data_IF_197069939902
#
_entry.id   IF_197069939902
#
_cell.length_a   1.000
_cell.length_b   1.000
_cell.length_c   1.000
_cell.angle_alpha   90.00
_cell.angle_beta   90.00
_cell.angle_gamma   90.00
#
_symmetry.space_group_name_H-M   'P 1'
#
loop_
_entity.id
_entity.type
_entity.pdbx_description
1 polymer ?
#
# COMPACT_ATOMS: atom_id res chain seq x y z
N UNK A 1 28.46 10.68 24.77
CA UNK A 1 26.75 10.15 24.25
C UNK A 1 26.75 9.37 24.25
N UNK A 2 25.24 9.30 25.02
CA UNK A 2 24.84 8.29 25.96
C UNK A 2 24.34 7.20 24.88
N UNK A 3 24.73 5.84 24.92
CA UNK A 3 24.38 4.78 24.03
C UNK A 3 22.76 4.70 24.18
N UNK A 4 21.91 4.80 22.77
CA UNK A 4 20.72 4.49 23.09
C UNK A 4 20.88 3.10 22.77
N UNK A 5 20.27 2.11 24.05
CA UNK A 5 19.50 0.81 23.93
C UNK A 5 18.74 0.38 23.21
N UNK A 6 17.97 1.32 22.76
CA UNK A 6 16.53 0.96 22.71
C UNK A 6 16.16 -0.40 21.25
N UNK A 7 16.90 0.75 19.93
CA UNK A 7 16.77 -0.69 18.96
C UNK A 7 17.12 -1.81 19.45
N UNK A 8 18.29 -2.29 19.59
CA UNK A 8 18.71 -3.15 19.94
C UNK A 8 17.83 -4.18 20.89
N UNK A 9 17.61 -3.48 22.03
CA UNK A 9 16.85 -3.79 23.20
C UNK A 9 15.14 -4.38 22.31
N UNK A 10 14.81 -3.69 21.63
CA UNK A 10 13.70 -4.04 20.14
C UNK A 10 14.03 -5.10 19.58
N UNK A 11 15.15 -4.87 19.08
CA UNK A 11 15.05 -6.10 18.22
C UNK A 11 15.57 -7.30 19.05
N UNK A 12 16.15 -7.90 20.02
CA UNK A 12 15.91 -8.87 20.87
C UNK A 12 14.88 -9.19 21.53
N UNK A 13 13.87 -8.27 22.00
CA UNK A 13 12.36 -8.41 21.92
C UNK A 13 11.68 -9.18 20.58
N UNK A 14 11.95 -8.74 19.48
CA UNK A 14 11.11 -9.10 18.34
C UNK A 14 12.00 -10.81 18.70
N UNK A 15 12.91 -11.26 18.36
CA UNK A 15 13.48 -12.39 17.91
C UNK A 15 12.95 -13.38 18.96
N UNK A 16 12.96 -13.17 20.60
CA UNK A 16 12.60 -13.64 21.83
C UNK A 16 11.10 -14.35 21.47
N UNK A 17 10.14 -13.14 20.90
CA UNK A 17 8.93 -13.09 20.71
C UNK A 17 8.32 -14.18 19.98
N UNK A 18 9.29 -14.16 18.60
CA UNK A 18 8.81 -14.91 17.84
C UNK A 18 9.14 -16.46 18.12
N UNK A 19 10.96 -16.23 18.86
CA UNK A 19 11.02 -17.86 19.19
C UNK A 19 9.68 -18.55 20.28
N UNK A 20 9.68 -17.77 20.86
CA UNK A 20 8.18 -18.23 21.90
C UNK A 20 6.86 -19.08 21.43
N UNK A 21 6.94 -18.04 20.19
CA UNK A 21 5.16 -18.44 19.37
C UNK A 21 5.86 -19.68 18.26
N UNK A 22 7.11 -20.27 18.31
CA UNK A 22 7.75 -21.28 17.72
C UNK A 22 7.85 -21.23 16.18
N UNK A 23 8.28 -20.20 15.64
CA UNK A 23 8.47 -19.73 14.37
C UNK A 23 9.64 -19.22 13.35
N UNK A 24 10.83 -19.39 14.81
CA UNK A 24 11.95 -18.44 14.49
C UNK A 24 12.49 -18.72 13.10
N UNK A 25 12.98 -17.88 12.53
CA UNK A 25 13.57 -18.30 11.32
C UNK A 25 14.72 -16.94 11.08
N UNK A 26 15.47 -17.62 10.35
CA UNK A 26 17.01 -16.81 10.43
C UNK A 26 17.06 -15.29 9.87
N UNK A 27 15.59 -14.81 9.22
CA UNK A 27 14.56 -13.72 8.24
C UNK A 27 14.54 -13.00 9.92
N UNK A 28 13.91 -13.65 10.93
CA UNK A 28 13.89 -12.84 11.93
C UNK A 28 15.24 -12.70 12.79
N UNK A 29 16.26 -13.41 13.21
CA UNK A 29 17.07 -13.01 13.87
C UNK A 29 17.92 -12.05 12.75
N UNK A 30 17.76 -11.42 11.43
CA UNK A 30 18.65 -10.94 10.75
C UNK A 30 18.31 -9.11 11.34
N UNK A 31 16.34 -9.29 10.74
CA UNK A 31 15.63 -8.40 11.23
C UNK A 31 15.80 -7.77 12.71
N UNK A 32 16.26 -8.44 13.73
CA UNK A 32 16.23 -8.09 14.98
C UNK A 32 17.29 -7.45 15.08
N UNK A 33 18.43 -8.48 14.18
CA UNK A 33 19.84 -7.90 14.64
C UNK A 33 20.38 -6.19 14.00
N UNK A 34 19.59 -5.98 13.15
CA UNK A 34 19.42 -4.69 12.93
C UNK A 34 19.48 -3.70 13.38
N UNK A 35 18.74 -3.76 14.49
CA UNK A 35 18.99 -2.63 15.69
C UNK A 35 20.40 -2.40 16.39
N UNK A 36 21.25 -3.30 16.17
CA UNK A 36 22.39 -3.25 16.36
C UNK A 36 23.41 -2.27 15.84
N UNK A 37 22.97 -1.72 14.69
CA UNK A 37 23.42 -0.81 13.60
C UNK A 37 23.73 0.14 14.15
N UNK A 38 22.44 0.48 15.20
CA UNK A 38 22.56 2.06 16.00
C UNK A 38 23.55 2.00 16.59
N UNK A 39 24.20 1.32 17.28
CA UNK A 39 25.53 1.55 18.35
C UNK A 39 26.46 1.61 17.32
N UNK A 40 26.86 1.60 16.11
CA UNK A 40 28.36 1.54 15.14
C UNK A 40 28.55 2.42 14.61
N UNK A 41 27.35 4.11 14.13
CA UNK A 41 27.86 5.08 13.71
C UNK A 41 26.79 5.60 13.83
N UNK A 42 27.00 7.48 13.42
CA UNK A 42 25.65 7.59 13.18
C UNK A 42 24.99 7.66 11.52
N UNK A 43 25.99 7.48 10.34
CA UNK A 43 25.52 7.03 9.59
C UNK A 43 24.58 5.71 9.32
N UNK A 44 24.90 4.72 10.08
CA UNK A 44 24.16 3.65 10.28
C UNK A 44 22.97 3.75 11.36
N UNK A 45 23.08 4.83 12.35
CA UNK A 45 21.36 5.35 12.90
C UNK A 45 20.98 6.19 12.05
N UNK A 46 21.31 7.19 11.45
CA UNK A 46 20.56 7.77 10.21
C UNK A 46 19.57 6.67 9.13
N UNK A 47 20.82 6.05 8.69
CA UNK A 47 19.93 5.10 8.36
C UNK A 47 18.63 4.03 8.92
N UNK A 48 18.97 3.82 9.41
CA UNK A 48 18.08 2.67 10.42
C UNK A 48 17.07 3.45 10.68
N UNK A 49 17.13 4.41 11.17
CA UNK A 49 15.84 5.62 11.59
C UNK A 49 15.04 6.10 10.64
N UNK A 50 15.84 6.16 9.28
CA UNK A 50 14.91 6.27 7.70
C UNK A 50 14.15 5.29 7.25
N UNK A 51 14.52 4.47 7.62
CA UNK A 51 14.35 3.15 7.11
C UNK A 51 13.33 1.90 8.03
N UNK A 52 13.48 2.09 9.47
CA UNK A 52 12.78 1.81 10.25
C UNK A 52 10.87 1.04 9.90
N UNK A 53 10.65 2.07 9.30
CA UNK A 53 9.13 1.89 9.05
C UNK A 53 9.27 0.79 8.05
N UNK A 54 9.81 0.84 6.97
CA UNK A 54 10.32 -0.64 6.00
C UNK A 54 10.05 -2.30 6.60
N UNK A 55 11.30 -1.88 7.88
CA UNK A 55 11.38 -3.12 8.63
C UNK A 55 10.86 -3.23 9.97
N UNK A 56 9.57 -2.69 10.18
CA UNK A 56 8.64 -2.42 11.20
C UNK A 56 7.26 -3.57 10.18
N UNK A 57 7.14 -2.88 8.89
CA UNK A 57 6.17 -2.83 7.72
C UNK A 57 5.98 -4.76 7.83
N UNK A 58 7.40 -4.97 7.51
CA UNK A 58 7.86 -6.85 7.03
C UNK A 58 7.41 -7.37 8.63
N UNK A 59 7.69 -6.95 9.56
CA UNK A 59 7.78 -7.51 10.86
C UNK A 59 6.33 -8.06 11.67
N UNK A 60 5.28 -6.74 11.09
CA UNK A 60 4.30 -6.50 11.30
C UNK A 60 3.17 -7.87 10.33
N UNK A 61 3.79 -7.76 9.12
CA UNK A 61 2.90 -8.75 8.14
C UNK A 61 3.42 -9.89 8.43
N UNK A 62 4.49 -10.16 8.40
CA UNK A 62 5.05 -11.63 9.28
C UNK A 62 4.15 -11.86 10.48
N UNK A 63 3.92 -11.31 12.01
CA UNK A 63 3.24 -11.80 12.98
C UNK A 63 2.22 -11.49 12.31
N UNK A 64 0.97 -11.36 11.17
CA UNK A 64 0.00 -11.64 11.17
C UNK A 64 -0.41 -13.02 11.08
N UNK A 65 0.79 -13.60 10.59
CA UNK A 65 0.51 -15.34 11.28
C UNK A 65 -0.15 -16.25 11.99
N UNK A 66 0.24 -15.82 12.75
CA UNK A 66 -0.48 -16.29 14.38
C UNK A 66 -1.23 -15.69 14.62
N UNK A 67 -2.11 -14.82 13.98
CA UNK A 67 -3.28 -14.57 14.70
C UNK A 67 -4.08 -14.23 13.28
N UNK A 68 -3.87 -14.08 12.31
CA UNK A 68 -4.55 -13.72 10.82
C UNK A 68 -5.86 -14.78 11.08
N UNK A 69 -5.49 -16.17 10.05
CA UNK A 69 -6.52 -17.27 10.21
C UNK A 69 -7.45 -17.51 11.31
N UNK A 70 -7.42 -17.58 12.81
CA UNK A 70 -8.75 -17.78 13.57
C UNK A 70 -9.26 -16.67 13.83
N UNK A 71 -8.34 -15.49 13.50
CA UNK A 71 -9.45 -13.97 13.74
C UNK A 71 -10.94 -13.99 12.46
N UNK A 72 -10.37 -14.57 11.25
CA UNK A 72 -11.11 -13.87 9.87
C UNK A 72 -11.93 -15.14 9.24
N UNK A 73 -11.99 -16.43 10.66
CA UNK A 73 -12.88 -17.52 10.46
C UNK A 73 -14.24 -17.51 10.31
N UNK A 74 -14.93 -17.65 9.17
CA UNK A 74 -16.21 -17.70 9.30
C UNK A 74 -16.65 -15.99 8.96
N UNK A 75 -16.10 -15.48 8.31
CA UNK A 75 -16.01 -13.89 7.85
C UNK A 75 -15.58 -13.55 6.47
N UNK A 76 -14.96 -14.30 6.15
CA UNK A 76 -14.33 -13.82 4.73
C UNK A 76 -15.63 -14.09 3.44
N UNK A 77 -15.42 -12.86 2.58
CA UNK A 77 -16.82 -12.49 1.59
C UNK A 77 -16.01 -13.17 0.31
N UNK A 78 -16.22 -14.10 -0.05
CA UNK A 78 -16.55 -14.65 -1.75
C UNK A 78 -17.53 -14.19 -2.57
N UNK A 79 -18.67 -14.65 -2.48
CA UNK A 79 -19.33 -14.40 -3.41
C UNK A 79 -19.58 -12.81 -4.05
N UNK A 80 -19.88 -12.02 -2.80
CA UNK A 80 -20.02 -10.48 -2.53
C UNK A 80 -19.06 -9.78 -3.67
N UNK A 81 -17.85 -9.90 -3.44
CA UNK A 81 -17.02 -9.40 -4.17
C UNK A 81 -16.86 -9.44 -5.57
N UNK A 82 -17.08 -10.54 -5.95
CA UNK A 82 -17.28 -11.66 -7.34
C UNK A 82 -18.30 -11.31 -8.21
N UNK A 83 -19.31 -11.23 -7.19
CA UNK A 83 -20.66 -10.43 -8.06
C UNK A 83 -20.68 -9.70 -8.48
N UNK A 84 -20.03 -8.13 -7.43
CA UNK A 84 -20.26 -6.84 -7.40
C UNK A 84 -19.10 -6.57 -8.57
N UNK A 85 -17.63 -7.26 -8.92
CA UNK A 85 -16.53 -7.23 -9.63
C UNK A 85 -17.29 -7.65 -11.81
N UNK A 86 -18.35 -8.56 -11.31
CA UNK A 86 -18.95 -8.86 -12.54
C UNK A 86 -20.35 -7.53 -13.00
N UNK A 87 -20.91 -7.21 -12.28
CA UNK A 87 -21.85 -6.12 -12.13
C UNK A 87 -21.58 -4.69 -12.66
N UNK A 88 -20.07 -4.56 -12.15
CA UNK A 88 -19.82 -3.17 -12.13
C UNK A 88 -18.61 -3.29 -13.82
N UNK A 89 -17.69 -3.98 -13.94
CA UNK A 89 -16.82 -4.23 -14.59
C UNK A 89 -16.80 -5.07 -15.14
N UNK A 90 -18.36 -5.95 -15.79
CA UNK A 90 -18.09 -7.37 -16.54
C UNK A 90 -17.98 -7.01 -17.90
N UNK A 91 -17.50 -7.79 -19.02
CA UNK A 91 -17.14 -8.04 -19.89
C UNK A 91 -17.52 -9.28 -20.40
N UNK A 92 -18.95 -8.96 -21.21
CA UNK A 92 -19.26 -10.06 -21.98
C UNK A 92 -19.94 -11.15 -20.96
N UNK A 93 -20.40 -11.09 -19.84
CA UNK A 93 -21.07 -11.80 -18.44
C UNK A 93 -19.85 -12.48 -17.73
N UNK A 94 -18.48 -11.97 -18.30
CA UNK A 94 -17.36 -12.60 -17.03
C UNK A 94 -16.76 -11.34 -15.87
N UNK A 95 -16.25 -11.62 -15.06
CA UNK A 95 -15.34 -10.45 -14.65
C UNK A 95 -14.01 -9.94 -15.37
N UNK A 96 -13.70 -8.83 -15.60
CA UNK A 96 -12.51 -8.55 -16.12
C UNK A 96 -11.39 -9.58 -15.55
N UNK A 97 -11.08 -10.22 -14.58
CA UNK A 97 -10.02 -11.23 -14.49
C UNK A 97 -10.85 -12.51 -15.14
N UNK A 98 -11.42 -13.22 -15.30
CA UNK A 98 -11.57 -14.21 -16.09
C UNK A 98 -11.64 -13.62 -17.38
N UNK A 99 -12.13 -12.60 -18.09
CA UNK A 99 -11.76 -12.33 -19.83
C UNK A 99 -10.05 -11.75 -20.09
N UNK A 100 -9.42 -11.34 -19.02
CA UNK A 100 -8.33 -11.85 -19.33
C UNK A 100 -6.97 -12.91 -19.40
N UNK A 101 -7.81 -13.64 -18.59
CA UNK A 101 -7.35 -15.26 -18.51
C UNK A 101 -7.40 -15.71 -19.55
N UNK A 102 -8.57 -15.77 -20.00
CA UNK A 102 -9.07 -16.27 -21.59
C UNK A 102 -8.12 -15.47 -22.48
N UNK A 103 -7.59 -14.34 -22.13
CA UNK A 103 -6.85 -13.29 -23.78
C UNK A 103 -5.40 -13.78 -23.32
N UNK A 104 -4.76 -14.21 -22.01
CA UNK A 104 -3.06 -14.22 -21.81
C UNK A 104 -2.40 -14.10 -22.85
N UNK A 105 -1.55 -13.98 -22.96
CA UNK A 105 -0.17 -14.25 -24.07
C UNK A 105 1.27 -14.23 -23.36
N UNK A 106 2.55 -14.54 -23.99
CA UNK A 106 3.51 -14.68 -23.07
C UNK A 106 4.09 -13.37 -22.63
N UNK A 107 3.89 -12.10 -23.44
CA UNK A 107 4.60 -11.11 -23.40
C UNK A 107 3.78 -10.23 -22.10
N UNK A 108 2.80 -10.54 -21.80
CA UNK A 108 1.81 -9.73 -20.57
C UNK A 108 2.04 -11.15 -19.78
N UNK A 109 2.30 -12.49 -19.46
CA UNK A 109 2.55 -12.88 -18.44
C UNK A 109 4.43 -12.59 -18.00
N UNK A 110 5.01 -12.19 -19.00
CA UNK A 110 6.24 -11.12 -18.64
C UNK A 110 6.23 -10.09 -18.22
N UNK A 111 5.91 -9.75 -18.76
CA UNK A 111 5.41 -8.45 -18.33
C UNK A 111 4.79 -7.72 -16.77
N UNK A 112 4.05 -8.59 -16.71
CA UNK A 112 2.75 -8.64 -15.89
C UNK A 112 4.09 -9.11 -14.47
N UNK A 113 4.27 -10.40 -14.98
CA UNK A 113 5.20 -11.04 -14.21
C UNK A 113 6.04 -9.96 -13.79
N UNK A 114 7.02 -9.93 -14.16
CA UNK A 114 8.17 -8.84 -13.97
C UNK A 114 7.70 -7.74 -13.00
N UNK A 115 6.81 -6.99 -13.13
CA UNK A 115 6.25 -6.25 -12.58
C UNK A 115 6.08 -6.42 -11.02
N UNK A 116 5.32 -7.42 -10.96
CA UNK A 116 4.74 -8.13 -9.97
C UNK A 116 5.99 -8.72 -8.78
N UNK A 117 7.08 -8.90 -9.44
CA UNK A 117 8.01 -9.29 -8.93
C UNK A 117 9.26 -8.38 -8.23
N UNK A 118 9.06 -7.00 -9.07
CA UNK A 118 10.01 -6.14 -8.48
C UNK A 118 9.32 -4.99 -7.87
N UNK A 119 7.83 -4.98 -7.58
CA UNK A 119 7.00 -3.65 -6.84
C UNK A 119 7.78 -3.29 -6.33
N UNK A 120 8.01 -4.30 -4.70
CA UNK A 120 8.62 -3.33 -3.45
C UNK A 120 9.99 -3.21 -3.83
N UNK A 121 10.38 -3.74 -4.77
CA UNK A 121 12.09 -3.48 -5.19
C UNK A 121 11.90 -2.05 -5.68
N UNK A 122 11.45 -1.44 -6.44
CA UNK A 122 10.79 -0.63 -7.51
C UNK A 122 10.36 0.83 -6.20
N UNK A 123 9.80 0.66 -4.92
CA UNK A 123 9.21 1.59 -3.74
C UNK A 123 10.77 1.56 -2.89
N UNK A 124 11.27 0.60 -2.77
CA UNK A 124 13.18 0.49 -2.19
C UNK A 124 13.99 1.78 -2.67
N UNK A 125 14.04 1.44 -4.13
CA UNK A 125 14.92 1.86 -5.15
C UNK A 125 14.76 3.26 -5.06
N UNK A 126 13.23 3.85 -4.81
CA UNK A 126 13.06 5.45 -4.55
C UNK A 126 13.70 6.01 -2.99
N UNK A 127 13.48 5.09 -2.64
CA UNK A 127 13.66 5.58 -1.35
C UNK A 127 15.03 5.37 -0.75
N UNK A 128 15.75 4.30 -1.52
CA UNK A 128 17.86 4.80 -1.49
C UNK A 128 17.77 5.77 -2.72
N UNK A 129 17.64 6.20 -3.50
CA UNK A 129 17.65 7.12 -4.89
C UNK A 129 17.21 8.32 -3.61
N UNK A 130 16.85 8.49 -3.05
CA UNK A 130 16.16 9.42 -1.76
C UNK A 130 17.50 9.84 -1.07
N UNK A 131 17.36 8.66 -0.09
CA UNK A 131 18.74 8.51 0.76
C UNK A 131 19.93 9.13 0.56
N UNK A 132 20.43 8.26 -0.54
CA UNK A 132 21.70 8.78 -1.55
C UNK A 132 21.85 10.18 -2.11
N UNK A 133 20.66 11.28 -2.27
CA UNK A 133 20.60 12.64 -2.34
C UNK A 133 20.62 13.44 -1.36
N UNK A 134 20.51 12.66 -0.07
CA UNK A 134 20.37 13.39 1.35
C UNK A 134 19.35 14.27 1.48
N UNK A 135 17.85 13.21 0.82
CA UNK A 135 16.69 13.80 1.46
C UNK A 135 16.05 13.58 2.15
N UNK A 136 16.22 13.87 3.54
CA UNK A 136 15.84 12.75 4.69
C UNK A 136 14.52 13.03 5.20
N UNK A 137 14.05 14.38 4.93
CA UNK A 137 12.67 14.23 5.37
C UNK A 137 11.77 13.54 4.37
N UNK A 138 12.45 13.87 3.32
CA UNK A 138 11.35 13.02 1.98
C UNK A 138 11.04 11.62 2.08
N UNK A 139 12.79 11.16 2.61
CA UNK A 139 12.74 9.63 2.82
C UNK A 139 11.97 9.01 4.07
N UNK A 140 12.03 10.24 4.64
CA UNK A 140 11.08 9.78 5.90
C UNK A 140 9.70 9.60 6.08
N UNK A 141 9.49 10.84 4.79
CA UNK A 141 7.64 10.68 4.41
C UNK A 141 7.32 9.56 3.68
N UNK A 142 8.49 9.28 2.74
CA UNK A 142 7.87 8.06 1.47
C UNK A 142 7.88 7.14 2.73
N UNK A 143 8.75 6.54 4.03
CA UNK A 143 9.32 5.47 4.34
C UNK A 143 7.68 5.12 5.46
N UNK A 144 6.90 6.56 6.22
CA UNK A 144 5.77 6.26 6.77
C UNK A 144 4.33 6.26 6.09
N UNK A 145 4.71 6.44 4.31
CA UNK A 145 3.66 6.32 3.86
C UNK A 145 3.30 4.71 3.59
N UNK A 146 4.21 4.49 3.47
CA UNK A 146 4.51 3.02 3.27
C UNK A 146 3.86 2.49 4.55
N UNK A 147 4.96 2.63 5.75
CA UNK A 147 4.03 1.95 6.71
C UNK A 147 2.63 2.28 6.98
N UNK A 148 2.03 3.52 6.82
CA UNK A 148 0.88 3.98 7.43
C UNK A 148 -0.49 3.35 6.05
N UNK A 149 -0.06 3.38 4.52
CA UNK A 149 -1.13 2.41 3.84
C UNK A 149 -0.94 0.83 4.28
N UNK A 150 -0.02 0.95 4.84
CA UNK A 150 0.00 -0.92 5.22
C UNK A 150 -0.56 -1.39 6.39
N UNK A 151 -0.58 -0.75 7.58
CA UNK A 151 -1.30 -1.09 8.67
C UNK A 151 -2.74 -0.35 8.20
N UNK A 152 -3.15 0.32 7.43
CA UNK A 152 -4.70 0.21 6.72
C UNK A 152 -5.29 -0.51 6.28
N UNK A 153 -4.27 -0.98 5.35
CA UNK A 153 -5.12 -2.31 4.53
C UNK A 153 -4.73 -3.86 5.22
N UNK A 154 -3.90 -4.07 6.13
CA UNK A 154 -3.98 -5.22 7.22
C UNK A 154 -4.79 -5.01 8.05
N UNK A 155 -5.58 -3.64 8.42
CA UNK A 155 -6.76 -3.67 9.29
C UNK A 155 -7.97 -4.05 8.64
N UNK A 156 -7.99 -3.77 7.38
CA UNK A 156 -9.14 -4.01 6.37
C UNK A 156 -8.94 -5.55 6.06
N UNK A 157 -7.95 -6.17 5.68
CA UNK A 157 -7.48 -7.74 5.88
C UNK A 157 -8.11 -8.55 7.36
N UNK A 158 -8.20 -7.90 8.30
CA UNK A 158 -8.75 -8.29 9.61
C UNK A 158 -10.58 -7.98 9.47
N UNK A 159 -10.87 -6.77 9.12
CA UNK A 159 -12.17 -6.39 9.20
C UNK A 159 -13.07 -6.72 8.56
N UNK A 160 -12.52 -6.98 6.76
CA UNK A 160 -13.18 -7.26 5.81
C UNK A 160 -12.18 -8.39 4.97
N UNK A 161 -11.91 -9.14 5.13
CA UNK A 161 -11.19 -10.55 4.30
C UNK A 161 -12.26 -10.48 3.21
N UNK A 162 -11.29 -10.62 2.23
CA UNK A 162 -12.22 -10.76 0.94
C UNK A 162 -11.11 -12.03 0.00
N UNK A 163 -11.57 -13.14 -0.37
CA UNK A 163 -11.41 -13.72 -1.10
C UNK A 163 -11.13 -13.42 -2.82
N UNK A 164 -9.58 -13.72 -3.28
CA UNK A 164 -8.50 -12.86 -4.70
C UNK A 164 -8.93 -13.89 -5.70
N UNK A 165 -9.55 -13.47 -6.71
CA UNK A 165 -10.07 -14.12 -7.77
C UNK A 165 -9.65 -15.55 -8.38
N UNK A 166 -8.05 -15.83 -8.20
CA UNK A 166 -7.78 -16.89 -8.50
C UNK A 166 -8.41 -18.19 -7.17
N UNK A 167 -8.80 -17.67 -6.10
CA UNK A 167 -9.20 -18.23 -5.48
C UNK A 167 -11.09 -18.81 -6.11
N UNK A 168 -11.49 -17.82 -6.37
CA UNK A 168 -12.69 -18.49 -6.87
C UNK A 168 -12.55 -19.25 -8.37
N UNK A 169 -11.68 -18.67 -8.96
CA UNK A 169 -11.32 -20.00 -10.30
C UNK A 169 -11.53 -21.03 -9.95
N UNK A 170 -10.81 -21.26 -8.42
CA UNK A 170 -10.21 -23.06 -8.42
C UNK A 170 -11.35 -23.42 -7.03
N UNK A 171 -11.94 -22.89 -6.34
CA UNK A 171 -12.61 -23.26 -5.62
C UNK A 171 -14.54 -22.90 -5.59
N UNK A 172 -14.75 -21.40 -6.48
CA UNK A 172 -15.91 -21.19 -6.80
C UNK A 172 -16.54 -20.33 -5.72
N UNK A 173 -17.94 -20.24 -5.60
CA UNK A 173 -18.63 -19.25 -4.80
C UNK A 173 -19.22 -19.76 -3.69
N UNK A 174 -18.83 -20.92 -3.38
CA UNK A 174 -19.01 -21.49 -1.53
C UNK A 174 -18.93 -20.76 -0.77
N UNK A 175 -18.39 -21.08 0.78
CA UNK A 175 -17.67 -20.58 1.86
C UNK A 175 -16.46 -20.80 2.03
N UNK A 176 -15.94 -19.73 2.69
CA UNK A 176 -14.57 -20.12 2.48
C UNK A 176 -13.62 -20.72 3.19
N UNK A 177 -12.61 -21.38 2.34
CA UNK A 177 -11.93 -22.99 2.60
C UNK A 177 -10.68 -22.17 3.66
N UNK A 178 -10.72 -22.87 4.66
CA UNK A 178 -9.68 -22.32 5.68
C UNK A 178 -8.10 -22.98 5.97
N UNK A 179 -8.71 -24.11 5.24
CA UNK A 179 -7.68 -24.89 5.10
C UNK A 179 -6.13 -25.27 3.33
N UNK A 180 -6.40 -23.64 3.09
CA UNK A 180 -5.38 -24.00 2.06
C UNK A 180 -4.28 -22.97 2.17
N UNK A 181 -3.71 -23.14 1.35
CA UNK A 181 -2.16 -21.90 1.08
C UNK A 181 -2.06 -20.82 0.07
N UNK A 182 -1.79 -19.75 0.33
CA UNK A 182 -1.42 -18.50 -0.99
C UNK A 182 -0.78 -19.25 -1.73
N UNK A 183 -1.74 -18.96 -3.55
CA UNK A 183 -0.85 -19.64 -4.38
C UNK A 183 -0.67 -17.96 -5.42
N UNK A 184 0.39 -18.93 -6.00
CA UNK A 184 0.99 -18.16 -7.79
C UNK A 184 0.05 -17.60 -8.51
N UNK A 185 -1.16 -18.20 -8.51
CA UNK A 185 -2.06 -18.09 -9.28
C UNK A 185 -1.49 -18.02 -11.05
N UNK A 186 -2.36 -16.69 -11.76
CA UNK A 186 -1.68 -16.53 -13.12
C UNK A 186 -0.13 -16.13 -13.01
N UNK A 187 0.40 -15.83 -12.23
CA UNK A 187 2.10 -15.59 -12.21
C UNK A 187 2.98 -16.90 -12.19
N UNK A 188 2.23 -18.23 -12.17
CA UNK A 188 2.98 -18.82 -12.71
C UNK A 188 3.56 -19.62 -13.84
N UNK A 189 2.90 -18.54 -14.49
CA UNK A 189 2.99 -18.37 -16.20
C UNK A 189 3.93 -18.14 -16.19
N UNK A 190 4.81 -16.96 -15.33
CA UNK A 190 6.06 -16.17 -15.70
C UNK A 190 7.11 -17.36 -15.27
N UNK A 191 6.70 -18.02 -14.19
CA UNK A 191 7.61 -19.04 -13.79
C UNK A 191 7.98 -20.27 -14.82
N UNK A 192 6.71 -20.61 -15.54
CA UNK A 192 6.53 -21.55 -16.89
C UNK A 192 7.55 -20.81 -18.00
N UNK A 193 7.52 -19.73 -18.03
CA UNK A 193 7.98 -19.21 -19.33
C UNK A 193 9.41 -18.81 -19.06
N UNK A 194 9.71 -18.74 -17.71
CA UNK A 194 11.45 -18.87 -17.70
C UNK A 194 11.90 -19.72 -16.84
N UNK A 195 11.26 -21.29 -16.75
CA UNK A 195 11.83 -22.39 -16.05
C UNK A 195 12.20 -22.31 -14.66
N UNK A 196 11.78 -21.19 -13.75
CA UNK A 196 12.03 -20.65 -12.54
C UNK A 196 10.53 -21.49 -11.69
N UNK A 197 10.83 -20.68 -10.41
CA UNK A 197 9.94 -20.68 -9.15
C UNK A 197 9.76 -19.48 -8.21
N UNK A 198 10.19 -18.83 -8.53
CA UNK A 198 10.04 -17.36 -8.18
C UNK A 198 8.40 -16.92 -7.29
N UNK A 199 7.62 -17.27 -8.05
CA UNK A 199 6.26 -17.31 -7.32
C UNK A 199 6.11 -17.86 -6.53
N UNK A 200 6.06 -19.54 -6.93
CA UNK A 200 5.21 -20.42 -6.25
C UNK A 200 5.85 -20.63 -4.64
N UNK A 201 7.06 -19.82 -4.84
CA UNK A 201 8.44 -20.45 -3.32
C UNK A 201 7.86 -18.73 -2.72
N UNK A 202 7.36 -17.51 -3.27
CA UNK A 202 7.48 -16.43 -2.89
C UNK A 202 6.11 -16.68 -1.81
N UNK A 203 4.69 -17.02 -3.15
CA UNK A 203 3.71 -17.09 -2.28
C UNK A 203 3.20 -18.28 -1.42
N UNK A 204 4.26 -19.52 -1.79
CA UNK A 204 4.06 -20.40 -0.86
C UNK A 204 4.66 -20.20 0.58
N UNK A 205 5.84 -19.09 0.95
CA UNK A 205 5.66 -18.91 2.01
C UNK A 205 4.59 -17.32 2.63
N UNK A 206 3.95 -17.13 1.95
CA UNK A 206 3.22 -16.45 2.74
C UNK A 206 1.96 -16.19 3.57
N UNK A 207 1.02 -15.12 4.27
CA UNK A 207 0.84 -15.00 5.55
C UNK A 207 -0.73 -15.29 5.47
N UNK A 208 -1.40 -14.97 4.02
CA UNK A 208 -2.66 -14.63 4.08
C UNK A 208 -3.04 -15.12 2.65
N UNK A 209 -4.47 -15.45 2.52
CA UNK A 209 -4.82 -15.95 1.59
C UNK A 209 -5.99 -14.86 1.07
N UNK A 210 -6.81 -13.89 2.35
CA UNK A 210 -7.89 -13.46 2.12
C UNK A 210 -7.80 -12.02 1.87
N UNK A 211 -6.34 -11.38 2.02
CA UNK A 211 -5.88 -10.28 1.99
C UNK A 211 -6.10 -9.63 0.66
N UNK A 212 -6.99 -9.82 -0.41
CA UNK A 212 -7.01 -9.17 -1.57
C UNK A 212 -7.65 -7.57 -1.55
N UNK A 213 -8.41 -7.65 -0.44
CA UNK A 213 -9.07 -6.03 -0.05
C UNK A 213 -8.48 -5.11 0.39
N UNK A 214 -7.46 -3.93 0.62
CA UNK A 214 -7.62 -3.31 -0.78
C UNK A 214 -5.99 -3.75 -1.26
N UNK A 215 -5.82 -3.49 -2.87
CA UNK A 215 -4.73 -4.00 -3.33
C UNK A 215 -3.55 -3.34 -3.16
N UNK A 216 -2.60 -3.34 -2.09
CA UNK A 216 -1.51 -2.75 -1.34
C UNK A 216 -0.09 -2.73 -2.65
N UNK A 217 -0.23 -3.64 -4.00
CA UNK A 217 0.69 -3.83 -5.13
C UNK A 217 0.12 -2.77 -5.70
N UNK A 218 -0.85 -2.29 -5.98
CA UNK A 218 -1.20 -0.86 -6.54
C UNK A 218 -1.03 0.16 -5.59
N UNK A 219 -1.30 0.64 -4.29
CA UNK A 219 -0.65 1.46 -3.44
C UNK A 219 0.72 2.06 -3.32
N UNK A 220 1.81 0.86 -3.86
CA UNK A 220 2.89 1.45 -3.66
C UNK A 220 3.20 2.19 -4.82
N UNK A 221 3.43 1.74 -5.64
CA UNK A 221 3.57 2.40 -6.77
C UNK A 221 3.00 3.86 -7.40
N UNK A 222 2.27 4.07 -6.64
CA UNK A 222 1.41 5.62 -6.56
C UNK A 222 1.86 6.18 -5.58
N UNK A 223 1.99 5.89 -4.92
CA UNK A 223 3.10 6.64 -3.50
C UNK A 223 4.55 6.87 -3.86
N UNK A 224 5.25 5.80 -4.77
CA UNK A 224 6.08 6.27 -5.21
C UNK A 224 5.83 7.21 -6.45
N UNK A 225 4.91 7.43 -7.25
CA UNK A 225 4.53 8.05 -8.33
C UNK A 225 4.77 9.39 -8.04
N UNK A 226 3.73 9.82 -6.37
CA UNK A 226 3.51 11.10 -5.94
C UNK A 226 5.06 11.42 -5.05
N UNK A 227 5.76 10.72 -4.59
CA UNK A 227 6.87 11.40 -4.29
C UNK A 227 8.22 11.43 -4.93
N UNK A 228 7.97 10.93 -6.31
CA UNK A 228 8.95 10.98 -7.72
C UNK A 228 8.04 13.08 -8.40
N UNK A 229 7.29 13.19 -8.41
CA UNK A 229 6.72 14.51 -8.42
C UNK A 229 6.89 15.59 -7.46
N UNK A 230 7.09 15.17 -6.87
CA UNK A 230 7.52 16.41 -5.51
C UNK A 230 8.64 16.55 -5.14
N UNK A 231 9.64 15.44 -6.47
CA UNK A 231 11.65 15.77 -5.93
C UNK A 231 11.97 16.17 -6.71
N UNK A 232 12.40 17.35 -7.16
CA UNK A 232 12.93 18.02 -8.57
C UNK A 232 14.09 16.91 -8.83
N UNK A 233 15.02 16.18 -8.22
CA UNK A 233 16.13 15.52 -8.81
C UNK A 233 15.71 14.19 -9.16
N UNK A 234 14.53 13.48 -8.80
CA UNK A 234 13.87 12.72 -9.60
C UNK A 234 12.82 12.59 -11.16
N UNK A 235 12.62 13.74 -11.46
CA UNK A 235 12.10 14.11 -12.59
C UNK A 235 12.28 13.56 -14.08
N UNK A 236 13.45 12.71 -14.02
CA UNK A 236 14.19 11.84 -15.13
C UNK A 236 12.99 10.69 -14.71
N UNK A 237 12.77 10.27 -13.41
CA UNK A 237 12.11 8.80 -13.33
C UNK A 237 10.38 9.20 -12.97
N UNK A 238 10.10 10.46 -13.52
CA UNK A 238 8.26 10.84 -13.51
C UNK A 238 7.93 9.44 -14.47
N UNK A 239 7.95 10.09 -15.68
CA UNK A 239 7.95 8.75 -16.71
C UNK A 239 7.33 7.33 -16.46
N UNK A 240 8.70 6.41 -16.35
CA UNK A 240 8.53 5.17 -15.41
C UNK A 240 8.12 4.97 -14.59
N UNK A 241 8.07 5.82 -13.74
CA UNK A 241 7.09 5.55 -11.94
C UNK A 241 5.48 5.62 -12.92
N UNK A 242 5.51 6.74 -13.66
CA UNK A 242 3.72 6.20 -14.06
C UNK A 242 3.27 5.22 -15.05
N UNK A 243 4.32 5.06 -16.06
CA UNK A 243 4.40 3.98 -16.83
C UNK A 243 4.43 2.46 -15.75
N UNK A 244 5.15 2.04 -14.94
CA UNK A 244 5.15 1.19 -13.22
C UNK A 244 3.42 1.00 -13.32
N UNK A 245 3.11 2.18 -12.35
CA UNK A 245 2.10 2.12 -11.99
C UNK A 245 1.05 1.41 -12.41
N UNK A 246 0.57 2.11 -13.77
CA UNK A 246 -0.24 1.54 -15.33
C UNK A 246 0.07 0.36 -15.46
N UNK A 247 1.16 -0.09 -15.02
CA UNK A 247 1.50 -1.94 -15.53
C UNK A 247 1.18 -2.80 -14.13
N UNK A 248 1.26 -1.73 -13.29
CA UNK A 248 1.03 -2.92 -12.00
C UNK A 248 -0.96 -2.91 -12.07
N UNK A 249 -0.99 -1.91 -12.07
CA UNK A 249 -2.93 -1.90 -11.67
C UNK A 249 -3.31 -2.97 -12.99
N UNK A 250 -2.56 -3.07 -14.33
CA UNK A 250 -2.77 -4.47 -14.94
C UNK A 250 -2.59 -5.31 -14.62
N UNK A 251 -1.68 -5.38 -13.84
CA UNK A 251 -0.95 -6.80 -13.67
C UNK A 251 -1.74 -7.59 -12.21
N UNK A 252 -2.02 -6.73 -11.00
CA UNK A 252 -2.66 -7.14 -10.56
C UNK A 252 -4.32 -7.97 -10.52
N UNK A 253 -4.81 -7.23 -11.82
CA UNK A 253 -6.56 -8.21 -12.08
C UNK A 253 -5.55 -8.96 -12.98
N UNK A 254 -4.78 -8.87 -13.96
CA UNK A 254 -3.90 -10.02 -15.02
C UNK A 254 -3.66 -11.11 -14.29
N UNK A 255 -2.73 -11.24 -13.42
CA UNK A 255 -2.36 -12.16 -12.52
C UNK A 255 -3.41 -12.53 -11.55
N UNK A 256 -4.66 -12.44 -12.01
CA UNK A 256 -5.60 -12.95 -10.56
C UNK A 256 -5.14 -12.82 -9.38
N UNK A 257 -4.79 -12.06 -8.67
CA UNK A 257 -4.80 -11.70 -7.38
C UNK A 257 -5.63 -10.70 -6.75
N UNK A 258 -5.92 -9.49 -7.51
CA UNK A 258 -6.99 -8.63 -7.05
C UNK A 258 -8.33 -8.55 -8.48
N UNK A 259 -9.32 -8.02 -7.81
CA UNK A 259 -10.38 -7.61 -8.73
C UNK A 259 -9.96 -6.07 -9.23
N UNK A 260 -10.63 -5.31 -9.97
CA UNK A 260 -10.61 -3.50 -10.14
C UNK A 260 -11.04 -3.16 -9.07
N UNK A 261 -12.29 -3.58 -8.32
CA UNK A 261 -12.50 -2.84 -7.59
C UNK A 261 -11.27 -2.66 -5.97
N UNK A 262 -10.30 -3.89 -5.85
CA UNK A 262 -9.08 -4.09 -4.66
C UNK A 262 -8.21 -2.54 -5.66
N UNK A 263 -7.67 -2.60 -6.69
CA UNK A 263 -7.13 -1.52 -7.45
C UNK A 263 -7.53 -0.11 -7.07
N UNK A 264 -9.08 -0.02 -7.13
CA UNK A 264 -9.55 1.23 -6.87
C UNK A 264 -9.43 1.52 -5.78
N UNK A 265 -9.87 0.69 -4.69
CA UNK A 265 -9.43 1.01 -3.35
C UNK A 265 -7.90 1.36 -3.05
N UNK A 266 -7.22 0.20 -3.33
CA UNK A 266 -5.59 0.57 -2.77
C UNK A 266 -5.21 2.46 -3.58
N UNK A 267 -5.74 2.89 -4.74
CA UNK A 267 -5.62 4.08 -5.16
C UNK A 267 -6.04 5.37 -4.08
N UNK A 268 -7.36 4.59 -3.98
CA UNK A 268 -7.94 5.44 -2.47
C UNK A 268 -7.19 5.41 -1.21
N UNK A 269 -6.78 4.36 -1.02
CA UNK A 269 -5.74 3.89 0.34
C UNK A 269 -4.72 4.48 0.34
N UNK A 270 -3.76 5.20 -0.63
CA UNK A 270 -2.50 5.67 -1.46
C UNK A 270 -2.81 7.20 -1.20
N UNK A 271 -3.86 7.35 -1.74
CA UNK A 271 -4.30 9.23 -2.20
C UNK A 271 -4.59 9.56 -0.39
N UNK A 272 -5.35 8.69 0.12
CA UNK A 272 -5.68 9.23 1.61
C UNK A 272 -4.32 9.42 2.25
N UNK A 273 -3.64 8.38 2.35
CA UNK A 273 -2.45 8.00 3.07
C UNK A 273 -1.59 9.28 2.74
N UNK A 274 -1.45 9.92 0.86
CA UNK A 274 -0.40 10.74 1.07
C UNK A 274 -1.11 12.35 1.66
N UNK A 275 -2.19 12.62 1.58
CA UNK A 275 -3.40 13.47 1.73
C UNK A 275 -2.59 13.65 3.32
N UNK A 276 -3.49 12.86 3.62
CA UNK A 276 -3.31 12.86 5.21
C UNK A 276 -1.69 13.21 5.88
N UNK A 277 -0.69 12.43 5.38
CA UNK A 277 0.84 12.76 5.90
C UNK A 277 0.97 14.11 5.74
N UNK A 278 0.85 15.20 4.19
CA UNK A 278 1.22 15.99 3.86
C UNK A 278 0.76 16.85 4.45
N UNK A 279 -0.64 16.79 4.81
CA UNK A 279 -1.48 17.72 5.60
C UNK A 279 -0.97 18.30 6.94
N UNK A 280 -0.59 16.66 7.50
CA UNK A 280 0.12 16.55 9.07
C UNK A 280 1.66 17.24 9.19
N UNK A 281 1.94 17.07 8.26
CA UNK A 281 3.59 17.42 8.19
C UNK A 281 3.79 19.06 7.74
N UNK A 282 2.67 19.79 7.61
CA UNK A 282 2.43 21.08 7.40
C UNK A 282 2.82 22.01 8.30
N UNK A 283 3.66 22.99 8.49
CA UNK A 283 3.95 23.64 9.70
C UNK A 283 2.19 24.24 9.79
N UNK A 284 2.14 24.42 11.34
CA UNK A 284 0.42 25.07 12.06
C UNK A 284 0.15 26.22 11.14
N UNK A 285 1.13 27.48 10.75
CA UNK A 285 0.65 28.21 10.34
C UNK A 285 0.15 28.88 8.83
N UNK A 286 0.56 27.64 8.36
CA UNK A 286 -0.21 27.33 6.85
C UNK A 286 -1.20 26.17 7.05
N UNK A 287 -1.21 25.57 8.05
CA UNK A 287 -2.68 24.85 8.12
C UNK A 287 -3.71 25.51 8.46
N UNK A 288 -3.88 26.33 9.34
CA UNK A 288 -4.79 27.78 9.76
C UNK A 288 -4.78 28.57 8.93
N UNK A 289 -4.03 28.89 7.77
CA UNK A 289 -4.11 30.02 6.77
C UNK A 289 -5.38 29.18 5.86
N UNK A 290 -5.06 27.86 5.38
CA UNK A 290 -5.77 26.62 4.38
C UNK A 290 -7.27 26.78 4.94
N UNK A 291 -7.32 26.37 6.54
CA UNK A 291 -8.34 26.50 7.35
C UNK A 291 -9.59 27.44 6.89
N UNK A 292 -9.05 28.67 6.72
CA UNK A 292 -9.57 29.75 7.11
C UNK A 292 -10.32 30.30 5.89
N UNK A 293 -9.20 29.91 4.96
CA UNK A 293 -9.74 30.28 3.63
C UNK A 293 -10.76 29.36 2.72
N UNK A 294 -10.55 28.15 3.64
CA UNK A 294 -12.09 26.56 3.27
C UNK A 294 -13.42 27.37 3.45
N UNK A 295 -13.17 28.46 4.54
CA UNK A 295 -14.29 28.97 5.07
C UNK A 295 -14.62 30.27 4.51
N UNK A 296 -15.48 30.69 3.31
CA UNK A 296 -16.08 32.00 2.54
C UNK A 296 -16.86 32.60 3.90
N UNK A 297 -16.52 33.85 4.55
CA UNK A 297 -16.95 34.58 5.73
C UNK A 297 -18.33 34.55 4.66
N UNK A 298 -19.34 34.43 5.58
CA UNK A 298 -21.20 34.79 5.30
C UNK A 298 -20.81 36.18 5.97
N UNK A 299 -20.25 37.07 5.00
CA UNK A 299 -20.57 38.73 5.70
C UNK A 299 -21.22 39.06 4.46
N UNK A 300 -22.70 38.55 4.90
CA UNK A 300 -23.75 39.53 4.73
C UNK A 300 -23.58 40.64 5.34
N UNK A 301 -22.86 42.01 4.93
CA UNK A 301 -23.33 43.05 5.20
C UNK A 301 -24.92 43.70 5.30
N UNK A 302 -25.54 44.40 5.78
CA UNK A 302 -26.97 44.65 5.40
C UNK A 302 -26.45 45.53 4.63
N UNK A 303 -27.32 45.58 3.22
CA UNK A 303 -27.28 46.74 2.88
C UNK A 303 -28.45 48.01 3.10
N UNK A 304 -27.44 48.85 3.39
CA UNK A 304 -28.38 50.35 4.04
C UNK A 304 -29.22 50.94 2.68
N UNK A 305 -30.58 50.73 3.54
CA UNK A 305 -31.40 51.06 2.50
C UNK A 305 -31.60 52.81 1.92
N UNK A 306 -31.59 53.06 1.00
CA UNK A 306 -31.45 54.99 0.42
C UNK A 306 -31.76 55.62 1.36
N UNK A 307 -31.98 56.82 2.04
CA UNK A 307 -32.67 57.58 2.69
C UNK A 307 -33.86 58.68 1.37
N UNK A 308 -34.86 58.41 1.65
CA UNK A 308 -35.72 59.18 0.83
C UNK A 308 -35.75 60.66 1.13
N UNK A 309 -35.04 61.55 0.10
CA UNK A 309 -34.75 63.17 0.38
C UNK A 309 -36.69 63.40 0.33
N UNK A 310 -37.18 63.95 1.22
CA UNK A 310 -38.26 64.93 1.24
C UNK A 310 -37.54 66.14 0.63
N UNK A 311 -38.51 66.59 -0.54
CA UNK A 311 -38.34 67.53 -1.05
C UNK A 311 -39.63 68.34 -0.18
N UNK A 312 -39.12 69.78 0.56
CA UNK A 312 -40.19 70.04 0.67
C UNK A 312 -40.41 71.48 -0.73
N UNK A 313 -41.84 71.50 -0.66
CA UNK A 313 -42.17 73.02 -2.14
C UNK A 313 -42.67 73.80 -0.83
N UNK A 314 -41.77 75.05 -1.38
CA UNK A 314 -42.69 76.45 -0.56
C UNK A 314 -41.99 77.26 -2.12
N UNK A 315 -43.45 78.12 -2.32
CA UNK A 315 -43.50 79.12 -3.33
C UNK A 315 -42.61 79.89 -4.25
#
# INVERSE_FOLDING_TARGET
MKRRLGPPVIGLVYIASIAVLGGLRPDHVFIGLLGFLDLYNEKTRLFLSQFFPFIATGAIFDSMRYVYWPAIDGRVHVAGPYLLEREWFGIGGQTPNEWLDAHHGAALDLACGFAYLVYVGEYLAVAFLLFFRKRSEAVRTFALCFLVVNLLGFATYFIYPVAPPWYVTQYGLGPARMDIRPAAAAASRFDLLLGTHFFDEMYGRGVDVYGAFPSLHVAYPLIAVWMVFRTRELRWFRAPAVLFFLLMCLSAVYLQHHYVIDVLLGIVYAGVTVTVLAWWRMPASRRASRASSAHPAASGSPRAAPSVARRSAFE
#
